data_IF_631259585647
#
_entry.id   IF_631259585647
#
_cell.length_a   1.000
_cell.length_b   1.000
_cell.length_c   1.000
_cell.angle_alpha   90.00
_cell.angle_beta   90.00
_cell.angle_gamma   90.00
#
_symmetry.space_group_name_H-M   'P 1'
#
loop_
_entity.id
_entity.type
_entity.pdbx_description
1 polymer ?
#
# COMPACT_ATOMS: atom_id res chain seq x y z
N UNK A 1 4.90 -51.47 -51.61
CA UNK A 1 3.57 -51.32 -50.36
C UNK A 1 4.70 -49.97 -49.76
N UNK A 2 4.29 -48.79 -50.25
CA UNK A 2 4.63 -47.71 -49.16
C UNK A 2 3.68 -47.01 -48.28
N UNK A 3 4.44 -47.23 -47.07
CA UNK A 3 3.16 -46.61 -45.98
C UNK A 3 3.34 -45.30 -46.11
N UNK A 4 2.12 -44.46 -46.00
CA UNK A 4 2.39 -43.32 -45.25
C UNK A 4 1.88 -42.73 -44.12
N UNK A 5 3.12 -42.17 -43.10
CA UNK A 5 2.52 -42.01 -41.75
C UNK A 5 2.22 -40.42 -41.93
N UNK A 6 0.91 -40.35 -41.46
CA UNK A 6 -0.12 -39.10 -41.64
C UNK A 6 0.63 -38.79 -40.12
N UNK A 7 1.20 -37.43 -39.89
CA UNK A 7 1.41 -36.10 -38.86
C UNK A 7 0.43 -35.98 -38.91
N UNK A 8 -0.44 -36.16 -37.50
CA UNK A 8 -1.98 -35.38 -37.12
C UNK A 8 -0.67 -33.97 -36.47
N UNK A 9 -1.46 -32.71 -36.99
CA UNK A 9 -1.17 -31.64 -36.24
C UNK A 9 -1.67 -31.18 -34.71
N UNK A 10 -0.67 -31.50 -33.90
CA UNK A 10 -0.99 -31.15 -31.98
C UNK A 10 -1.97 -29.87 -32.16
N UNK A 11 -3.11 -29.23 -32.12
CA UNK A 11 -3.96 -28.15 -31.58
C UNK A 11 -3.31 -27.56 -30.49
N UNK A 12 -2.39 -26.51 -30.81
CA UNK A 12 -2.54 -26.01 -29.44
C UNK A 12 -3.20 -25.12 -29.33
N UNK A 13 -4.11 -25.89 -27.98
CA UNK A 13 -5.09 -25.31 -27.21
C UNK A 13 -4.59 -23.76 -27.17
N UNK A 14 -5.37 -22.71 -27.80
CA UNK A 14 -5.34 -21.40 -27.28
C UNK A 14 -5.94 -21.27 -26.00
N UNK A 15 -5.73 -21.08 -24.81
CA UNK A 15 -6.09 -20.87 -23.80
C UNK A 15 -6.90 -19.97 -23.79
N UNK A 16 -8.43 -20.34 -23.36
CA UNK A 16 -9.49 -19.39 -23.33
C UNK A 16 -9.34 -17.67 -22.62
N UNK A 17 -9.76 -16.82 -23.13
CA UNK A 17 -9.31 -15.27 -22.31
C UNK A 17 -10.36 -16.08 -20.81
N UNK A 18 -9.44 -15.75 -19.92
CA UNK A 18 -9.71 -15.63 -18.40
C UNK A 18 -11.51 -14.86 -18.50
N UNK A 19 -12.50 -15.72 -18.04
CA UNK A 19 -13.83 -15.05 -18.19
C UNK A 19 -13.73 -14.95 -16.42
N UNK A 20 -12.67 -14.44 -15.75
CA UNK A 20 -12.91 -14.03 -14.58
C UNK A 20 -13.34 -12.57 -14.55
N UNK A 21 -14.25 -12.19 -13.70
CA UNK A 21 -14.83 -11.28 -13.10
C UNK A 21 -14.62 -10.84 -12.14
N UNK A 22 -13.10 -10.02 -11.65
CA UNK A 22 -12.78 -9.24 -10.29
C UNK A 22 -13.19 -8.38 -9.96
N UNK A 23 -13.89 -8.26 -8.58
CA UNK A 23 -13.97 -6.52 -7.75
C UNK A 23 -12.81 -7.03 -7.02
N UNK A 24 -11.84 -5.81 -7.10
CA UNK A 24 -10.68 -5.58 -6.44
C UNK A 24 -11.06 -4.62 -5.06
N UNK A 25 -10.37 -5.39 -3.71
CA UNK A 25 -11.24 -4.36 -2.51
C UNK A 25 -9.93 -3.90 -1.92
N UNK A 26 -9.49 -2.85 -2.36
CA UNK A 26 -8.22 -2.13 -1.31
C UNK A 26 -7.09 -1.47 -2.48
N UNK A 27 -6.59 -0.63 -2.26
CA UNK A 27 -5.38 0.11 -3.23
C UNK A 27 -4.45 -0.94 -4.04
N UNK A 28 -3.83 -1.40 -2.62
CA UNK A 28 -2.69 -2.00 -2.30
C UNK A 28 -3.09 -3.84 -3.50
N UNK A 29 -4.02 -4.15 -3.68
CA UNK A 29 -4.64 -5.04 -4.91
C UNK A 29 -4.79 -4.60 -6.16
N UNK A 30 -5.80 -4.12 -5.99
CA UNK A 30 -5.74 -3.32 -7.52
C UNK A 30 -4.22 -3.19 -8.15
N UNK A 31 -3.40 -1.85 -7.04
CA UNK A 31 -2.13 -1.90 -7.70
C UNK A 31 -1.10 -3.21 -8.34
N UNK A 32 -1.53 -4.44 -7.31
CA UNK A 32 -0.47 -5.73 -7.43
C UNK A 32 -1.48 -6.34 -9.18
N UNK A 33 -3.11 -5.98 -9.07
CA UNK A 33 -3.68 -6.90 -10.47
C UNK A 33 -3.25 -6.34 -11.54
N UNK A 34 -3.03 -4.49 -11.46
CA UNK A 34 -2.48 -3.87 -12.65
C UNK A 34 -1.34 -3.88 -13.23
N UNK A 35 -0.04 -4.16 -12.04
CA UNK A 35 1.23 -4.43 -12.17
C UNK A 35 1.16 -6.58 -12.74
N UNK A 36 0.94 -6.87 -12.50
CA UNK A 36 0.35 -8.13 -13.12
C UNK A 36 0.05 -8.34 -15.00
N UNK A 37 -0.29 -7.18 -15.43
CA UNK A 37 -0.90 -7.07 -16.59
C UNK A 37 -2.34 -7.80 -16.25
N UNK A 38 -3.15 -7.92 -15.26
CA UNK A 38 -4.38 -8.70 -15.48
C UNK A 38 -5.86 -7.73 -15.21
N UNK A 39 -5.50 -6.46 -15.38
CA UNK A 39 -7.01 -5.28 -15.64
C UNK A 39 -7.64 -5.50 -16.14
N UNK A 40 -8.06 -6.11 -17.11
CA UNK A 40 -8.82 -6.85 -18.39
C UNK A 40 -9.95 -7.87 -17.06
N UNK A 41 -9.59 -8.04 -16.22
CA UNK A 41 -10.06 -9.01 -15.45
C UNK A 41 -11.13 -8.20 -14.10
N UNK A 42 -10.82 -7.06 -14.31
CA UNK A 42 -11.47 -6.21 -13.51
C UNK A 42 -12.76 -5.39 -13.41
N UNK A 43 -14.20 -5.66 -12.95
CA UNK A 43 -15.08 -5.23 -12.97
C UNK A 43 -15.40 -3.91 -12.03
N UNK A 44 -14.76 -4.24 -11.10
CA UNK A 44 -15.19 -2.75 -10.38
C UNK A 44 -14.15 -2.98 -9.19
N UNK A 45 -13.70 -1.73 -8.72
CA UNK A 45 -12.50 -1.33 -7.37
C UNK A 45 -13.29 -0.87 -6.12
N UNK A 46 -12.84 -0.68 -5.17
CA UNK A 46 -13.40 -0.04 -3.95
C UNK A 46 -12.57 1.83 -4.14
N UNK A 47 -13.47 2.45 -3.59
CA UNK A 47 -13.05 3.99 -3.46
C UNK A 47 -11.57 4.41 -3.63
N UNK A 48 -10.59 3.83 -2.81
CA UNK A 48 -9.57 3.75 -2.13
C UNK A 48 -8.50 3.74 -3.93
N UNK A 49 -9.29 2.74 -4.22
CA UNK A 49 -8.67 2.16 -5.90
C UNK A 49 -8.86 3.38 -7.36
N UNK A 50 -9.86 4.53 -6.66
CA UNK A 50 -10.09 5.25 -8.12
C UNK A 50 -9.22 6.44 -8.59
N UNK A 51 -8.03 5.84 -8.40
CA UNK A 51 -7.23 7.08 -9.17
C UNK A 51 -6.17 5.69 -10.17
N UNK A 52 -6.08 4.40 -9.78
CA UNK A 52 -5.67 3.01 -10.26
C UNK A 52 -6.33 2.79 -11.19
N UNK A 53 -7.45 3.35 -11.70
CA UNK A 53 -8.21 2.40 -13.08
C UNK A 53 -9.02 3.69 -13.62
N UNK A 54 -9.25 3.02 -14.64
CA UNK A 54 -9.85 3.84 -15.69
C UNK A 54 -11.67 4.40 -14.91
N UNK A 55 -12.10 5.66 -14.67
CA UNK A 55 -12.78 6.43 -14.48
C UNK A 55 -14.53 5.36 -14.71
N UNK A 56 -14.05 5.22 -15.70
CA UNK A 56 -15.25 3.95 -16.15
C UNK A 56 -15.86 3.17 -15.90
N UNK A 57 -14.68 2.40 -14.69
CA UNK A 57 -14.96 1.14 -14.07
C UNK A 57 -15.93 1.67 -12.69
N UNK A 58 -16.43 1.24 -12.28
CA UNK A 58 -17.60 0.75 -10.92
C UNK A 58 -16.41 0.78 -10.10
N UNK A 59 -17.12 1.90 -8.91
CA UNK A 59 -16.61 2.46 -7.42
C UNK A 59 -17.57 1.63 -6.47
N UNK A 60 -16.94 0.55 -5.63
CA UNK A 60 -17.84 0.03 -4.75
C UNK A 60 -18.05 0.09 -3.33
N UNK A 61 -18.00 1.02 -3.43
CA UNK A 61 -17.12 1.90 -1.84
C UNK A 61 -16.04 1.56 -1.05
N UNK A 62 -16.12 1.75 0.16
CA UNK A 62 -15.00 1.87 0.67
C UNK A 62 -14.77 -0.15 1.40
N UNK A 63 -13.54 -0.36 1.15
CA UNK A 63 -13.29 -1.95 1.44
C UNK A 63 -13.64 -2.25 2.81
N UNK A 64 -13.59 -1.96 3.79
CA UNK A 64 -13.94 -2.17 4.94
C UNK A 64 -15.56 -1.99 4.98
N UNK A 65 -16.23 -1.64 4.12
CA UNK A 65 -17.74 -1.23 4.77
C UNK A 65 -18.16 -1.79 2.97
N UNK A 66 -17.72 -2.60 3.29
CA UNK A 66 -18.49 -3.01 1.70
C UNK A 66 -20.10 -3.66 1.71
N UNK A 67 -20.81 -3.24 0.47
CA UNK A 67 -22.33 -3.89 0.50
C UNK A 67 -22.32 -5.24 -0.41
N UNK A 68 -23.31 -6.17 0.29
CA UNK A 68 -23.18 -7.41 -0.40
C UNK A 68 -24.47 -7.05 -1.55
N UNK A 69 -24.99 -6.78 -1.64
CA UNK A 69 -26.14 -6.28 -2.66
C UNK A 69 -25.82 -5.52 -3.68
N UNK A 70 -24.89 -4.09 -3.99
CA UNK A 70 -24.08 -3.55 -4.36
C UNK A 70 -22.86 -4.36 -5.45
N UNK A 71 -22.58 -5.33 -4.25
CA UNK A 71 -21.35 -6.88 -5.36
C UNK A 71 -21.76 -7.36 -6.53
N UNK A 72 -23.17 -8.31 -5.39
CA UNK A 72 -23.97 -9.09 -6.34
C UNK A 72 -24.23 -8.56 -7.41
N UNK A 73 -25.22 -7.18 -7.75
CA UNK A 73 -25.73 -6.78 -8.84
C UNK A 73 -24.39 -7.12 -10.12
N UNK A 74 -23.17 -6.78 -9.46
CA UNK A 74 -22.30 -6.56 -10.46
C UNK A 74 -21.50 -7.89 -11.22
N UNK A 75 -22.55 -9.13 -10.44
CA UNK A 75 -22.03 -10.47 -11.19
C UNK A 75 -20.56 -10.55 -11.09
N UNK A 76 -20.03 -10.52 -10.14
CA UNK A 76 -18.46 -10.76 -10.03
C UNK A 76 -18.47 -12.58 -10.14
N UNK A 77 -17.66 -12.89 -10.56
CA UNK A 77 -16.69 -14.40 -10.17
C UNK A 77 -16.36 -14.42 -9.01
N UNK A 78 -15.52 -13.49 -8.61
CA UNK A 78 -14.85 -13.28 -7.56
C UNK A 78 -14.30 -11.57 -7.01
N UNK A 79 -14.06 -11.89 -5.73
CA UNK A 79 -13.57 -10.96 -4.96
C UNK A 79 -12.46 -10.95 -4.16
N UNK A 80 -11.35 -9.83 -4.42
CA UNK A 80 -10.26 -9.73 -3.69
C UNK A 80 -9.37 -9.13 -3.08
N UNK A 81 -9.59 -9.08 -1.80
CA UNK A 81 -8.85 -8.19 -0.68
C UNK A 81 -7.89 -8.38 0.36
N UNK A 82 -8.20 -7.85 1.19
CA UNK A 82 -7.30 -7.88 2.06
C UNK A 82 -7.82 -8.00 3.41
N UNK A 83 -6.95 -8.77 4.53
CA UNK A 83 -7.67 -8.75 6.21
C UNK A 83 -8.43 -8.04 6.40
N UNK A 84 -8.39 -6.63 5.60
CA UNK A 84 -9.09 -5.06 6.05
C UNK A 84 -10.19 -5.45 5.56
N UNK A 85 -10.65 -6.55 4.70
CA UNK A 85 -11.89 -6.36 3.82
C UNK A 85 -13.05 -6.57 4.39
N UNK A 86 -14.12 -5.78 4.83
CA UNK A 86 -15.35 -6.42 5.36
C UNK A 86 -16.73 -5.58 5.44
N UNK A 87 -17.48 -5.65 6.09
CA UNK A 87 -17.54 -6.27 7.26
C UNK A 87 -17.80 -7.88 7.00
N UNK A 88 -17.62 -8.86 8.34
CA UNK A 88 -17.82 -10.01 7.70
C UNK A 88 -18.80 -10.85 7.58
N UNK A 89 -19.65 -9.80 8.23
CA UNK A 89 -21.62 -10.08 7.60
C UNK A 89 -21.47 -10.19 5.93
N UNK A 90 -20.89 -9.33 5.31
CA UNK A 90 -20.82 -9.22 3.97
C UNK A 90 -20.14 -10.23 3.28
N UNK A 91 -18.94 -10.65 3.92
CA UNK A 91 -18.45 -11.32 3.63
C UNK A 91 -19.13 -13.01 3.45
N UNK A 92 -19.32 -12.89 4.29
CA UNK A 92 -20.42 -14.36 4.51
C UNK A 92 -21.84 -14.54 3.36
N UNK A 93 -22.00 -13.37 3.15
CA UNK A 93 -23.53 -13.05 2.62
C UNK A 93 -22.82 -13.71 0.82
N UNK A 94 -21.63 -13.11 0.87
CA UNK A 94 -21.12 -13.20 -1.10
C UNK A 94 -20.76 -14.49 -0.89
N UNK A 95 -20.23 -15.30 -0.29
CA UNK A 95 -19.65 -16.67 -0.28
C UNK A 95 -21.23 -17.43 -0.34
N UNK A 96 -22.05 -17.01 -0.09
CA UNK A 96 -22.84 -17.87 -0.04
C UNK A 96 -24.01 -17.41 -1.35
N UNK A 97 -24.24 -16.37 -1.94
CA UNK A 97 -24.19 -16.58 -3.26
C UNK A 97 -23.45 -16.52 -4.12
N UNK A 98 -22.54 -17.54 -3.89
CA UNK A 98 -21.82 -18.39 -5.10
C UNK A 98 -20.52 -17.18 -5.55
N UNK A 99 -20.48 -16.46 -4.72
CA UNK A 99 -18.99 -15.23 -5.52
C UNK A 99 -17.84 -16.15 -4.44
N UNK A 100 -16.46 -16.26 -4.84
CA UNK A 100 -15.77 -16.35 -4.50
C UNK A 100 -14.90 -15.30 -4.12
N UNK A 101 -14.71 -15.37 -2.33
CA UNK A 101 -14.00 -14.25 -1.36
C UNK A 101 -12.88 -14.78 -0.98
N UNK A 102 -11.67 -14.03 -1.65
CA UNK A 102 -9.90 -14.34 -1.38
C UNK A 102 -9.72 -13.33 -0.16
N UNK A 103 -9.53 -13.87 0.68
CA UNK A 103 -8.27 -12.62 1.54
C UNK A 103 -6.88 -12.93 1.66
N UNK A 104 -5.98 -11.86 0.89
CA UNK A 104 -4.74 -12.08 0.84
C UNK A 104 -3.91 -11.02 2.06
N UNK A 105 -2.74 -11.91 1.92
CA UNK A 105 -2.08 -11.42 3.02
C UNK A 105 -1.59 -9.90 2.96
N UNK A 106 -2.05 -9.00 4.15
CA UNK A 106 -1.93 -7.52 4.56
C UNK A 106 -0.99 -7.39 4.98
N UNK A 107 -0.16 -8.00 5.69
CA UNK A 107 1.05 -7.31 6.49
C UNK A 107 1.79 -6.28 5.78
N UNK A 108 2.91 -5.78 6.29
CA UNK A 108 3.96 -4.29 6.33
C UNK A 108 5.24 -4.81 5.69
N UNK A 109 5.30 -5.88 5.99
CA UNK A 109 7.04 -6.39 5.33
C UNK A 109 7.49 -6.56 3.85
N UNK A 110 8.41 -6.48 2.86
CA UNK A 110 8.56 -6.33 1.54
C UNK A 110 8.21 -8.26 1.34
N UNK A 111 8.19 -9.51 2.27
CA UNK A 111 8.16 -10.35 2.76
C UNK A 111 6.82 -10.89 2.16
N UNK A 112 5.96 -10.06 3.15
CA UNK A 112 4.02 -9.85 3.35
C UNK A 112 3.91 -9.81 1.03
N UNK A 113 4.51 -8.31 0.78
CA UNK A 113 4.04 -8.03 -0.30
C UNK A 113 4.34 -9.15 -1.43
N UNK A 114 5.76 -9.89 -1.02
CA UNK A 114 5.52 -11.04 -2.23
C UNK A 114 4.51 -11.90 -2.03
N UNK A 115 4.29 -12.20 -0.91
CA UNK A 115 3.32 -13.58 -0.77
C UNK A 115 1.92 -13.29 -1.29
N UNK A 116 1.81 -11.45 -1.21
CA UNK A 116 0.70 -10.77 -1.73
C UNK A 116 0.47 -11.10 -2.90
N UNK A 117 1.89 -10.55 -3.68
CA UNK A 117 1.82 -10.90 -5.58
C UNK A 117 1.64 -12.48 -5.57
N UNK A 118 2.50 -13.24 -5.37
CA UNK A 118 2.15 -14.66 -5.37
C UNK A 118 0.75 -15.05 -5.40
N UNK A 119 -0.05 -14.86 -4.16
CA UNK A 119 -1.36 -15.06 -3.96
C UNK A 119 -2.42 -14.63 -4.80
N UNK A 120 -1.95 -13.37 -5.40
CA UNK A 120 -3.12 -12.52 -6.64
C UNK A 120 -2.71 -13.20 -7.79
N UNK A 121 -1.06 -13.05 -7.78
CA UNK A 121 -1.02 -13.40 -9.42
C UNK A 121 -1.73 -15.22 -9.44
N UNK A 122 -1.28 -15.93 -8.77
CA UNK A 122 -2.03 -17.24 -8.73
C UNK A 122 -3.62 -17.43 -9.10
N UNK A 123 -4.62 -16.32 -8.80
CA UNK A 123 -6.08 -16.20 -8.08
C UNK A 123 -6.05 -15.21 -9.84
N UNK A 124 -5.23 -14.81 -10.54
CA UNK A 124 -5.57 -14.23 -11.74
C UNK A 124 -4.62 -15.30 -12.85
N UNK A 125 -4.02 -15.94 -12.65
CA UNK A 125 -3.56 -16.84 -13.53
C UNK A 125 -2.00 -15.91 -14.37
N UNK A 126 -1.33 -15.07 -13.17
CA UNK A 126 -0.13 -14.56 -13.80
C UNK A 126 1.46 -14.74 -13.11
N UNK A 127 1.18 -15.93 -12.89
CA UNK A 127 2.85 -16.41 -12.34
C UNK A 127 4.02 -15.81 -12.77
N UNK A 128 3.77 -16.16 -14.39
CA UNK A 128 5.44 -15.46 -14.79
C UNK A 128 5.56 -13.83 -14.32
N UNK A 129 4.46 -12.97 -14.49
CA UNK A 129 4.63 -11.88 -14.12
C UNK A 129 5.10 -11.33 -12.65
N UNK A 130 4.56 -12.10 -11.83
CA UNK A 130 4.84 -11.87 -10.32
C UNK A 130 6.38 -12.28 -10.44
N UNK A 131 6.49 -12.77 -10.93
CA UNK A 131 8.39 -13.42 -10.73
C UNK A 131 9.36 -11.57 -11.11
N UNK A 132 9.00 -11.51 -12.51
CA UNK A 132 9.59 -10.16 -12.53
C UNK A 132 8.86 -8.90 -11.92
N UNK A 133 7.73 -8.63 -11.70
CA UNK A 133 7.16 -7.94 -10.37
C UNK A 133 8.50 -7.63 -9.21
N UNK A 134 8.40 -9.24 -8.80
CA UNK A 134 8.86 -9.51 -7.22
C UNK A 134 10.29 -9.00 -7.41
N UNK A 135 11.05 -9.00 -9.06
CA UNK A 135 12.47 -8.99 -9.09
C UNK A 135 12.60 -7.29 -9.30
N UNK A 136 11.88 -6.19 -9.80
CA UNK A 136 12.05 -5.05 -10.01
C UNK A 136 11.80 -4.53 -8.35
N UNK A 137 10.85 -4.92 -7.57
CA UNK A 137 10.65 -4.38 -6.51
C UNK A 137 12.22 -4.47 -5.48
N UNK A 138 12.69 -6.19 -5.65
CA UNK A 138 14.01 -5.83 -5.07
C UNK A 138 15.49 -5.66 -5.44
N UNK A 139 14.93 -4.95 -6.95
CA UNK A 139 16.26 -3.98 -7.68
C UNK A 139 16.09 -2.74 -6.78
N UNK A 140 14.70 -2.13 -6.48
CA UNK A 140 14.34 -0.69 -6.41
C UNK A 140 14.43 -0.84 -4.30
N UNK A 141 14.37 -1.78 -3.30
CA UNK A 141 14.86 -2.27 -2.28
C UNK A 141 16.31 -2.36 -1.87
N UNK A 142 16.88 -2.72 -3.16
CA UNK A 142 18.34 -2.94 -2.44
C UNK A 142 19.21 -1.67 -3.04
N UNK A 143 18.62 -0.58 -4.28
CA UNK A 143 19.01 0.53 -4.35
C UNK A 143 18.83 1.44 -3.13
N UNK A 144 18.21 1.47 -2.51
CA UNK A 144 17.45 2.13 -1.39
C UNK A 144 18.74 1.51 -0.44
N UNK A 145 18.93 0.24 -0.40
CA UNK A 145 20.11 -0.05 1.00
C UNK A 145 21.20 0.33 0.34
N UNK A 146 21.70 0.34 -0.75
CA UNK A 146 22.87 0.76 -1.74
C UNK A 146 23.11 2.27 -1.13
N UNK A 147 22.20 3.22 -1.33
CA UNK A 147 22.41 4.74 -1.03
C UNK A 147 22.28 5.20 0.70
N UNK A 148 21.80 3.81 1.36
CA UNK A 148 22.24 3.92 3.06
C UNK A 148 23.63 3.66 3.54
N UNK A 149 24.25 2.73 2.75
CA UNK A 149 25.73 2.36 3.16
C UNK A 149 26.43 3.60 4.08
N UNK A 150 25.82 4.60 3.09
CA UNK A 150 27.38 5.66 3.94
C UNK A 150 26.41 6.82 4.95
N UNK A 151 25.77 6.28 5.22
CA UNK A 151 24.71 6.97 6.02
C UNK A 151 25.23 6.56 7.75
N UNK A 152 25.85 7.23 8.67
CA UNK A 152 26.54 7.05 9.75
C UNK A 152 25.76 7.04 10.58
N UNK A 153 24.37 8.37 10.35
CA UNK A 153 23.81 8.30 11.48
C UNK A 153 22.21 8.49 11.01
N UNK A 154 21.09 7.53 11.07
CA UNK A 154 20.24 7.57 10.77
C UNK A 154 19.15 8.80 11.18
N UNK A 155 18.30 9.48 10.47
CA UNK A 155 17.67 10.44 10.30
C UNK A 155 16.59 9.70 11.59
N UNK A 156 15.62 10.49 12.29
CA UNK A 156 14.46 10.87 13.25
C UNK A 156 13.69 10.51 12.84
N UNK A 157 12.37 10.07 12.25
CA UNK A 157 11.69 10.96 11.34
C UNK A 157 9.89 10.28 11.72
N UNK A 158 9.12 11.29 12.02
CA UNK A 158 7.56 10.99 12.74
C UNK A 158 7.00 11.10 12.04
N UNK A 159 6.23 10.19 11.98
CA UNK A 159 4.63 10.76 10.86
C UNK A 159 3.83 11.25 11.93
N UNK A 160 3.19 12.15 11.48
CA UNK A 160 1.76 12.75 12.72
C UNK A 160 0.85 12.55 11.21
N UNK A 161 -0.22 11.78 12.04
CA UNK A 161 -1.62 12.40 11.51
C UNK A 161 -2.82 13.06 12.15
N UNK A 162 -2.81 13.68 11.40
CA UNK A 162 -3.79 14.44 11.83
C UNK A 162 -4.94 15.07 11.37
N UNK A 163 -5.65 15.28 12.02
CA UNK A 163 -7.60 15.33 11.52
C UNK A 163 -8.21 16.43 12.13
N UNK A 164 -8.58 17.17 11.50
CA UNK A 164 -9.64 18.16 12.30
C UNK A 164 -10.63 17.82 13.69
N UNK A 165 -10.29 18.28 14.83
CA UNK A 165 -11.50 17.84 15.66
C UNK A 165 -10.70 16.17 16.39
N UNK A 166 -9.75 15.96 16.22
CA UNK A 166 -9.31 14.61 16.71
C UNK A 166 -7.68 14.81 17.16
N UNK A 167 -7.42 14.22 18.09
CA UNK A 167 -6.53 14.19 19.04
C UNK A 167 -5.09 13.40 17.72
N UNK A 168 -4.28 14.30 18.02
CA UNK A 168 -3.16 13.90 16.95
C UNK A 168 -2.08 12.77 17.12
N UNK A 169 -2.23 11.72 16.22
CA UNK A 169 -1.72 10.43 16.13
C UNK A 169 -0.07 10.51 15.87
N UNK A 170 0.31 9.33 16.50
CA UNK A 170 2.07 9.34 15.61
C UNK A 170 1.58 7.51 15.07
N UNK A 171 2.52 6.92 13.95
CA UNK A 171 2.74 5.82 13.58
C UNK A 171 3.29 5.08 14.13
N UNK A 172 2.78 4.26 15.40
CA UNK A 172 4.06 3.30 15.77
C UNK A 172 4.69 2.11 14.86
N UNK A 173 5.18 0.96 15.96
CA UNK A 173 5.14 -0.35 14.76
C UNK A 173 3.62 -1.01 14.33
N UNK A 174 4.19 -1.70 13.59
CA UNK A 174 3.23 -2.61 12.68
C UNK A 174 2.07 -1.54 11.70
N UNK A 175 2.61 -0.46 11.71
CA UNK A 175 2.18 0.64 9.98
C UNK A 175 2.94 0.52 9.03
N UNK A 176 2.01 1.00 7.85
CA UNK A 176 2.99 1.02 6.37
C UNK A 176 3.70 2.53 6.44
N UNK A 177 3.23 3.27 7.48
CA UNK A 177 4.03 4.33 7.35
C UNK A 177 5.32 4.22 8.31
N UNK A 178 5.68 2.88 8.98
CA UNK A 178 6.68 2.85 9.96
C UNK A 178 7.53 2.18 9.07
N UNK A 179 7.03 1.12 7.92
CA UNK A 179 7.48 0.40 6.96
C UNK A 179 8.23 1.25 6.15
N UNK A 180 7.24 2.04 5.86
CA UNK A 180 8.07 3.21 4.58
C UNK A 180 9.10 3.79 5.13
N UNK A 181 9.04 4.74 6.42
CA UNK A 181 10.30 4.78 6.78
C UNK A 181 11.14 4.53 7.19
N UNK A 182 11.60 2.92 7.83
CA UNK A 182 12.20 1.99 7.49
C UNK A 182 13.13 1.59 6.55
N UNK A 183 12.63 1.57 5.59
CA UNK A 183 12.46 1.04 4.15
C UNK A 183 13.75 2.14 3.71
N UNK A 184 12.73 3.43 3.87
CA UNK A 184 13.79 4.58 3.52
C UNK A 184 14.91 4.66 4.42
N UNK A 185 15.45 3.99 5.26
CA UNK A 185 16.54 4.18 6.20
C UNK A 185 16.92 5.07 7.32
N UNK A 186 15.71 5.69 7.09
CA UNK A 186 15.19 6.36 8.94
C UNK A 186 14.95 5.41 9.88
N UNK A 187 14.91 6.24 11.09
CA UNK A 187 14.14 5.83 12.08
C UNK A 187 12.98 5.91 12.47
N UNK A 188 11.97 5.37 12.89
CA UNK A 188 10.43 6.28 13.59
C UNK A 188 10.75 6.10 14.77
N UNK A 189 10.99 6.79 15.71
CA UNK A 189 10.83 6.65 17.03
C UNK A 189 9.58 6.62 17.95
N UNK A 190 8.72 6.75 17.05
CA UNK A 190 7.14 5.96 17.71
C UNK A 190 7.36 4.42 17.59
N UNK A 191 7.98 3.99 16.98
CA UNK A 191 8.07 2.20 16.87
C UNK A 191 8.32 1.89 17.85
N UNK A 192 9.20 2.53 18.99
CA UNK A 192 9.70 1.94 20.12
C UNK A 192 8.66 2.20 21.38
N UNK A 193 7.69 2.74 20.71
CA UNK A 193 6.50 4.11 22.13
C UNK A 193 5.47 3.00 22.00
N UNK A 194 4.30 3.12 20.63
CA UNK A 194 3.22 2.54 20.38
C UNK A 194 3.76 1.47 19.42
N UNK A 195 2.47 1.09 18.96
CA UNK A 195 1.74 0.23 17.99
C UNK A 195 0.76 0.54 17.47
N UNK A 196 0.69 0.59 16.38
CA UNK A 196 -0.68 1.05 14.84
C UNK A 196 -0.48 2.55 15.32
N UNK A 197 -1.34 3.25 14.91
CA UNK A 197 -1.35 4.59 15.29
C UNK A 197 -2.37 4.80 16.35
N UNK A 198 -1.34 5.68 16.95
CA UNK A 198 -2.07 5.71 18.53
C UNK A 198 -1.97 7.69 18.45
N UNK A 199 -3.10 8.12 19.44
CA UNK A 199 -2.94 9.23 20.58
C UNK A 199 -1.24 9.68 20.88
N UNK A 200 -0.35 10.26 20.99
CA UNK A 200 0.29 10.36 22.14
C UNK A 200 0.70 12.10 22.80
N UNK A 201 1.34 12.02 23.90
CA UNK A 201 1.65 13.59 24.85
C UNK A 201 1.76 14.05 24.12
N UNK A 202 1.80 15.49 24.18
CA UNK A 202 2.95 16.22 23.45
C UNK A 202 4.19 16.14 24.22
N UNK A 203 4.64 15.74 24.99
CA UNK A 203 5.90 15.35 26.35
C UNK A 203 6.83 14.22 24.91
N UNK A 204 5.37 13.23 24.89
CA UNK A 204 6.38 12.23 24.68
C UNK A 204 6.61 12.28 22.88
N UNK A 205 5.48 13.20 22.28
CA UNK A 205 6.76 13.61 20.71
C UNK A 205 7.73 14.84 21.06
N UNK A 206 8.15 15.52 21.85
CA UNK A 206 9.03 16.24 22.47
C UNK A 206 10.42 15.06 22.57
N UNK A 207 10.23 14.25 23.30
CA UNK A 207 10.86 12.98 23.75
C UNK A 207 11.81 12.20 22.94
N UNK A 208 11.27 12.18 21.86
CA UNK A 208 11.24 11.72 20.59
C UNK A 208 12.32 12.22 19.62
N UNK A 209 12.15 13.64 19.87
CA UNK A 209 13.03 14.93 18.98
C UNK A 209 13.41 14.38 17.53
N UNK A 210 12.35 14.45 16.74
CA UNK A 210 12.33 13.89 15.59
C UNK A 210 13.15 14.97 14.85
N UNK A 211 14.16 14.50 13.28
CA UNK A 211 14.93 15.11 12.79
C UNK A 211 14.10 16.15 11.51
N UNK A 212 12.81 15.01 11.32
CA UNK A 212 12.12 15.17 10.20
C UNK A 212 10.40 15.35 10.65
N UNK A 213 9.73 15.92 10.21
CA UNK A 213 7.92 15.46 10.62
C UNK A 213 7.45 15.36 9.20
N UNK A 214 6.85 14.05 9.01
CA UNK A 214 6.21 13.54 8.09
C UNK A 214 5.07 13.33 8.32
N UNK A 215 4.22 14.28 6.71
CA UNK A 215 2.90 14.49 7.12
C UNK A 215 2.51 13.36 5.86
N UNK A 216 1.49 13.00 5.89
CA UNK A 216 0.34 12.60 4.25
C UNK A 216 -0.20 13.84 3.65
N UNK A 217 0.25 13.34 2.01
CA UNK A 217 -0.25 14.55 1.83
C UNK A 217 -2.40 14.89 1.95
N UNK A 218 -2.75 14.09 2.26
CA UNK A 218 -4.15 14.71 2.83
C UNK A 218 -4.12 15.33 3.73
N UNK A 219 -3.37 15.39 4.89
CA UNK A 219 -3.29 16.74 6.55
C UNK A 219 -2.55 17.64 5.48
N UNK A 220 -1.82 17.74 4.41
CA UNK A 220 -1.06 19.20 3.61
C UNK A 220 -2.60 20.11 3.16
N UNK A 221 -3.54 19.77 2.94
CA UNK A 221 -4.63 20.44 2.58
C UNK A 221 -4.81 21.40 3.95
N UNK A 222 -4.54 21.13 5.00
CA UNK A 222 -4.44 21.96 6.21
C UNK A 222 -3.49 22.77 6.83
N UNK A 223 -2.36 22.32 6.64
CA UNK A 223 -0.69 22.26 7.32
C UNK A 223 -0.17 22.19 5.95
N UNK A 224 0.80 23.12 5.47
CA UNK A 224 1.41 23.45 4.20
C UNK A 224 2.92 23.90 4.73
N UNK A 225 3.00 24.04 5.94
CA UNK A 225 4.58 24.49 6.44
C UNK A 225 5.15 24.59 8.44
N UNK A 226 5.83 24.34 7.82
CA UNK A 226 6.39 24.12 9.80
C UNK A 226 5.71 25.02 11.02
N UNK A 227 5.50 26.18 10.14
CA UNK A 227 4.99 27.39 10.93
C UNK A 227 3.52 26.83 11.16
N UNK A 228 3.09 26.44 10.59
CA UNK A 228 1.36 26.34 10.56
C UNK A 228 1.29 24.85 11.53
N UNK A 229 2.19 24.10 11.51
CA UNK A 229 2.38 23.28 12.37
C UNK A 229 2.67 23.29 13.41
N UNK A 230 3.71 24.34 13.42
CA UNK A 230 3.79 24.77 15.00
C UNK A 230 2.90 25.59 15.75
N UNK A 231 2.43 26.40 15.16
CA UNK A 231 0.79 27.37 15.51
C UNK A 231 0.13 25.91 16.44
N UNK A 232 -0.43 25.21 15.61
CA UNK A 232 -1.42 23.77 15.41
C UNK A 232 -0.82 23.02 16.76
N UNK A 233 0.55 22.96 17.40
CA UNK A 233 1.28 22.08 18.18
C UNK A 233 2.37 23.10 18.55
N UNK A 234 2.91 23.50 19.74
CA UNK A 234 3.46 24.70 19.74
C UNK A 234 4.77 23.83 20.29
N UNK A 235 4.83 22.35 20.90
CA UNK A 235 5.97 21.56 21.06
C UNK A 235 6.53 21.54 20.12
N UNK A 236 6.64 21.46 19.36
CA UNK A 236 6.98 20.82 17.95
C UNK A 236 8.38 21.98 17.79
N UNK A 237 8.40 23.46 18.60
CA UNK A 237 9.07 24.55 18.41
C UNK A 237 10.69 24.32 18.52
N UNK A 238 11.00 23.24 19.85
CA UNK A 238 11.43 22.50 20.50
C UNK A 238 12.37 21.32 19.80
N UNK A 239 11.62 20.89 18.75
CA UNK A 239 12.64 19.50 18.14
C UNK A 239 13.39 20.51 17.15
N UNK A 240 13.81 19.55 16.63
CA UNK A 240 15.40 19.59 15.70
C UNK A 240 14.80 19.55 14.06
N UNK A 241 13.32 19.05 13.92
CA UNK A 241 12.76 19.33 12.74
C UNK A 241 12.26 20.68 12.96
N UNK A 242 11.63 20.98 13.50
CA UNK A 242 11.19 22.30 14.07
C UNK A 242 12.57 23.62 13.60
N UNK A 243 13.29 23.25 13.57
CA UNK A 243 14.49 24.45 14.11
C UNK A 243 15.79 24.24 12.66
N UNK A 244 14.97 23.28 11.94
CA UNK A 244 15.19 22.70 10.26
C UNK A 244 14.55 23.31 9.72
N UNK A 245 13.32 23.70 9.96
CA UNK A 245 12.70 23.56 8.89
C UNK A 245 12.24 22.08 8.18
N UNK A 246 11.92 21.01 8.59
CA UNK A 246 11.82 19.76 8.29
C UNK A 246 10.84 19.20 8.14
N UNK A 247 10.09 19.48 7.15
CA UNK A 247 8.61 18.75 6.45
C UNK A 247 9.47 17.78 5.66
N UNK A 248 8.46 17.22 5.65
CA UNK A 248 8.50 15.81 4.45
C UNK A 248 6.91 15.32 3.97
N UNK A 249 6.91 15.48 2.96
CA UNK A 249 5.04 14.97 2.79
C UNK A 249 5.61 13.35 2.24
N UNK A 250 4.21 13.05 2.56
CA UNK A 250 4.09 11.12 1.56
C UNK A 250 2.55 11.10 1.25
N UNK A 251 2.93 10.08 -0.10
CA UNK A 251 1.49 10.41 -0.77
C UNK A 251 0.66 9.47 0.32
N UNK A 252 -0.73 9.79 0.69
CA UNK A 252 -1.62 9.31 1.58
C UNK A 252 -2.27 8.02 0.76
N UNK A 253 -2.24 7.53 -0.32
CA UNK A 253 -2.17 6.36 -1.08
C UNK A 253 -1.60 5.21 -1.01
N UNK A 254 -0.17 5.52 -0.85
CA UNK A 254 0.67 4.72 0.09
C UNK A 254 0.57 4.18 0.94
N UNK A 255 -0.27 4.39 1.66
CA UNK A 255 -0.33 3.67 3.32
C UNK A 255 -1.39 3.19 3.13
N UNK A 256 -2.14 2.88 2.24
CA UNK A 256 -3.56 1.91 2.24
C UNK A 256 -3.57 0.41 2.01
N UNK A 257 -3.44 -0.11 3.06
CA UNK A 257 -3.94 -1.94 2.64
C UNK A 257 -2.92 -2.45 2.77
N UNK A 258 -1.83 -1.83 3.58
CA UNK A 258 -0.03 -2.99 3.93
C UNK A 258 0.15 -2.11 2.96
N UNK A 259 2.40 -2.83 3.23
CA UNK A 259 3.26 -2.02 2.46
C UNK A 259 2.87 -2.81 0.85
N UNK A 260 2.80 -1.47 0.04
CA UNK A 260 2.44 -2.08 -1.29
C UNK A 260 3.54 -1.80 -2.43
N UNK A 261 3.12 -1.69 -3.80
CA UNK A 261 4.31 -1.67 -4.84
C UNK A 261 4.32 0.26 -4.42
N UNK A 262 3.44 0.85 -4.61
CA UNK A 262 3.41 2.36 -4.37
C UNK A 262 4.62 2.55 -2.96
N UNK A 263 3.94 1.66 -1.50
CA UNK A 263 4.73 2.24 -0.75
C UNK A 263 6.32 1.92 -0.34
N UNK A 264 6.55 1.11 -1.85
CA UNK A 264 8.37 1.03 -1.75
C UNK A 264 8.62 1.84 -2.74
N UNK A 265 7.94 2.44 -3.73
CA UNK A 265 8.24 3.89 -4.58
C UNK A 265 8.40 5.09 -3.69
N UNK A 266 7.44 5.10 -3.18
CA UNK A 266 7.56 6.48 -1.84
C UNK A 266 8.27 6.08 -1.22
N UNK A 267 8.89 4.74 -0.81
CA UNK A 267 10.38 4.91 0.40
C UNK A 267 11.92 5.21 -0.52
N UNK A 268 12.06 4.78 -1.51
CA UNK A 268 12.84 5.36 -2.70
C UNK A 268 12.65 7.06 -2.54
N UNK A 269 11.71 7.57 -2.96
CA UNK A 269 11.68 8.75 -3.16
C UNK A 269 11.70 9.71 -1.81
N UNK A 270 11.16 8.82 -0.80
CA UNK A 270 11.65 9.65 0.91
C UNK A 270 12.93 9.37 1.27
N UNK A 271 13.73 8.15 0.74
CA UNK A 271 14.72 8.20 0.85
C UNK A 271 16.02 9.31 0.69
N UNK A 272 15.73 10.09 -1.05
CA UNK A 272 16.09 10.91 -1.61
C UNK A 272 15.89 12.27 -0.74
N UNK A 273 14.66 11.99 -0.08
CA UNK A 273 14.36 13.82 0.65
C UNK A 273 15.19 13.51 1.87
N UNK A 274 15.25 12.46 2.67
CA UNK A 274 16.01 12.13 3.69
C UNK A 274 17.18 12.69 3.70
N UNK A 275 18.05 12.08 3.15
CA UNK A 275 19.53 11.85 2.29
C UNK A 275 19.67 12.83 0.54
N UNK A 276 19.79 13.45 0.89
CA UNK A 276 19.80 14.24 -0.52
C UNK A 276 21.62 14.03 -0.65
N UNK A 277 21.81 13.41 -2.14
CA UNK A 277 23.29 13.31 -2.51
C UNK A 277 23.91 14.67 -2.51
N UNK A 278 24.96 15.22 -2.18
CA UNK A 278 25.75 16.26 -2.04
C UNK A 278 26.40 16.84 -3.65
#
# INVERSE_FOLDING_TARGET
>A
MTAASVLSPMAHAQATPDSSRIISAGAAITEIINALGAKQQLIAVDVTSKTLVADALPKVGYHRQLSAESLIALAPTRIIGSDEMGPPKTLTLLKQSGIEVDIVNGGETVNDLFHRIDQVATLTQHQQQAQQLKQQITTTVDSIKQHNLHQTQPKKVLFLMIHDGRPISVAGKNTTADSIITLAGAINPAATVVSNYKPVSTEAILQMQPDIILLSSRTTASIKNMAQLVKKMPVLAATPAAKNNAIAVIDGTALIGGLGIHSINEAMRLNRIFYPQS
#
